data_IF_954589273929
#
_entry.id   IF_954589273929
#
_cell.length_a   1.000
_cell.length_b   1.000
_cell.length_c   1.000
_cell.angle_alpha   90.00
_cell.angle_beta   90.00
_cell.angle_gamma   90.00
#
_symmetry.space_group_name_H-M   'P 1'
#
loop_
_entity.id
_entity.type
_entity.pdbx_description
1 polymer ?
#
# COMPACT_ATOMS: atom_id res chain seq x y z
N UNK A 1 -3.81 9.08 3.93
CA UNK A 1 -3.89 8.14 3.09
C UNK A 1 -2.62 7.25 2.81
N UNK A 2 -3.15 5.56 2.57
CA UNK A 2 -1.48 5.02 2.83
C UNK A 2 -2.55 3.66 1.76
N UNK A 3 -1.56 3.09 1.39
CA UNK A 3 -1.49 1.91 0.36
C UNK A 3 -1.46 0.75 0.93
N UNK A 4 -2.04 -0.48 0.33
CA UNK A 4 -2.18 -1.74 0.90
C UNK A 4 -1.98 -2.84 -0.30
N UNK A 5 -0.99 -3.85 0.00
CA UNK A 5 -0.65 -4.84 -1.19
C UNK A 5 -1.81 -6.10 -0.69
N UNK A 6 -2.88 -5.76 -1.32
CA UNK A 6 -3.91 -6.39 -1.66
C UNK A 6 -4.20 -6.13 -3.06
N UNK A 7 -4.64 -7.47 -3.57
CA UNK A 7 -4.82 -6.92 -5.23
C UNK A 7 -5.42 -8.90 -6.07
N UNK A 8 -6.12 -8.08 -7.17
CA UNK A 8 -6.65 -9.14 -8.04
C UNK A 8 -5.38 -9.38 -9.18
N UNK A 9 -5.58 -10.83 -9.78
CA UNK A 9 -4.63 -10.78 -11.02
C UNK A 9 -4.73 -9.85 -12.25
N UNK A 10 -3.78 -9.55 -12.48
CA UNK A 10 -3.68 -9.10 -14.02
C UNK A 10 -3.06 -9.55 -15.13
N UNK A 11 -3.05 -9.02 -16.22
CA UNK A 11 -2.14 -9.41 -17.26
C UNK A 11 -0.90 -9.70 -17.13
N UNK A 12 -0.31 -10.94 -17.49
CA UNK A 12 0.87 -10.84 -17.64
C UNK A 12 2.51 -10.11 -18.33
N UNK A 13 1.78 -9.72 -19.21
CA UNK A 13 2.59 -8.76 -20.25
C UNK A 13 2.58 -7.41 -19.66
N UNK A 14 3.70 -6.71 -19.34
CA UNK A 14 3.93 -5.53 -18.98
C UNK A 14 4.05 -4.05 -19.66
N UNK A 15 3.12 -3.26 -20.28
CA UNK A 15 2.99 -2.21 -18.74
C UNK A 15 1.67 -2.99 -18.09
N UNK A 16 0.41 -4.04 -18.95
CA UNK A 16 -0.81 -4.05 -18.95
C UNK A 16 -1.66 -3.98 -17.70
N UNK A 17 -2.28 -3.25 -17.62
CA UNK A 17 -3.44 -3.37 -16.59
C UNK A 17 -4.23 -4.22 -16.15
N UNK A 18 -4.86 -4.69 -17.72
CA UNK A 18 -5.85 -5.50 -18.15
C UNK A 18 -6.56 -7.02 -17.76
N UNK A 19 -7.52 -7.64 -17.50
CA UNK A 19 -8.03 -8.74 -16.84
C UNK A 19 -7.49 -9.97 -17.80
N UNK A 20 -6.45 -11.06 -16.89
CA UNK A 20 -6.53 -12.02 -17.49
C UNK A 20 -8.15 -12.95 -17.76
N UNK A 21 -7.81 -13.83 -18.78
CA UNK A 21 -9.10 -14.26 -19.54
C UNK A 21 -9.33 -15.30 -18.93
N UNK A 22 -9.13 -15.92 -17.83
CA UNK A 22 -9.43 -16.95 -16.16
C UNK A 22 -8.41 -16.88 -15.32
N UNK A 23 -8.42 -16.71 -14.24
CA UNK A 23 -7.52 -17.22 -13.21
C UNK A 23 -7.21 -18.83 -12.86
N UNK A 24 -7.86 -19.69 -13.56
CA UNK A 24 -6.88 -20.88 -12.94
C UNK A 24 -5.58 -21.62 -14.31
N UNK A 25 -5.48 -20.51 -15.44
CA UNK A 25 -4.34 -21.10 -15.98
C UNK A 25 -3.73 -19.53 -16.65
N UNK A 26 -4.92 -18.54 -17.21
CA UNK A 26 -4.79 -17.45 -18.13
C UNK A 26 -3.60 -16.48 -18.00
N UNK A 27 -2.41 -16.23 -18.06
CA UNK A 27 -1.58 -15.69 -17.97
C UNK A 27 -2.01 -14.15 -18.49
N UNK A 28 -2.40 -14.37 -19.63
CA UNK A 28 -2.81 -12.90 -20.25
C UNK A 28 -4.38 -12.45 -20.77
N UNK A 29 -4.34 -11.08 -20.84
CA UNK A 29 -5.85 -10.71 -21.46
C UNK A 29 -6.00 -11.04 -22.85
N UNK A 30 -7.64 -10.78 -23.62
CA UNK A 30 -7.55 -11.35 -24.65
C UNK A 30 -6.45 -10.47 -25.77
N UNK A 31 -6.01 -9.57 -26.01
CA UNK A 31 -4.95 -8.91 -26.47
C UNK A 31 -3.79 -9.20 -26.52
N UNK A 32 -3.77 -9.62 -25.25
CA UNK A 32 -2.22 -10.53 -25.46
C UNK A 32 -2.30 -12.12 -25.48
N UNK A 33 -3.31 -12.76 -25.72
CA UNK A 33 -3.63 -14.04 -25.71
C UNK A 33 -2.79 -15.00 -26.58
N UNK A 34 -2.06 -14.14 -27.70
CA UNK A 34 -0.72 -14.57 -28.47
C UNK A 34 0.14 -14.90 -27.38
N UNK A 35 0.78 -14.37 -26.76
CA UNK A 35 1.91 -14.42 -25.81
C UNK A 35 1.83 -16.10 -25.14
N UNK A 36 1.03 -16.75 -25.22
CA UNK A 36 1.02 -17.72 -24.76
C UNK A 36 1.49 -19.08 -25.77
N UNK A 37 1.58 -18.73 -26.52
CA UNK A 37 2.33 -19.62 -27.37
C UNK A 37 3.78 -19.44 -27.75
N UNK A 38 4.17 -18.07 -26.83
CA UNK A 38 5.78 -17.18 -26.96
C UNK A 38 6.32 -17.69 -25.88
N UNK A 39 7.82 -17.75 -25.58
CA UNK A 39 8.51 -17.91 -24.34
C UNK A 39 7.91 -16.62 -23.59
N UNK A 40 7.94 -17.24 -21.96
CA UNK A 40 7.56 -16.12 -21.32
C UNK A 40 8.71 -15.32 -20.97
N UNK A 41 9.67 -15.00 -21.42
CA UNK A 41 10.79 -14.10 -21.25
C UNK A 41 10.63 -12.77 -21.76
N UNK A 42 10.81 -11.50 -21.26
CA UNK A 42 10.35 -10.46 -22.03
C UNK A 42 11.08 -10.13 -22.40
N UNK A 43 10.61 -9.49 -24.16
CA UNK A 43 11.36 -9.42 -25.08
C UNK A 43 11.74 -10.97 -25.82
N UNK A 44 11.55 -11.65 -25.30
CA UNK A 44 11.75 -12.84 -26.32
C UNK A 44 10.65 -13.71 -27.73
N UNK A 45 11.01 -13.79 -28.69
CA UNK A 45 10.01 -13.73 -29.24
C UNK A 45 9.71 -14.87 -30.14
N UNK A 46 11.39 -16.15 -29.36
CA UNK A 46 10.82 -17.60 -30.07
C UNK A 46 9.73 -18.24 -29.40
N UNK A 47 9.15 -19.35 -30.13
CA UNK A 47 8.30 -20.25 -29.36
C UNK A 47 8.51 -20.91 -28.26
N UNK A 48 7.50 -21.18 -27.39
CA UNK A 48 7.63 -21.73 -26.06
C UNK A 48 8.13 -23.21 -26.89
N UNK A 49 8.85 -24.09 -25.79
CA UNK A 49 9.22 -25.07 -26.78
C UNK A 49 7.80 -26.36 -26.46
N UNK A 50 7.47 -27.02 -27.19
CA UNK A 50 6.68 -27.30 -27.04
C UNK A 50 6.35 -28.75 -26.48
N UNK A 51 5.80 -29.02 -25.48
CA UNK A 51 5.47 -30.31 -24.51
C UNK A 51 5.39 -31.07 -25.13
N UNK A 52 6.36 -32.50 -24.93
CA UNK A 52 6.27 -33.73 -25.77
C UNK A 52 5.76 -34.74 -24.15
N UNK A 53 4.82 -35.74 -24.37
CA UNK A 53 4.20 -36.31 -23.58
C UNK A 53 5.33 -38.05 -23.42
N UNK A 54 5.74 -37.76 -24.31
CA UNK A 54 5.78 -39.15 -24.68
C UNK A 54 8.04 -39.25 -24.47
N UNK A 55 8.32 -38.19 -24.38
CA UNK A 55 9.98 -38.00 -23.59
C UNK A 55 9.95 -38.00 -22.73
N UNK A 56 8.63 -37.79 -22.46
CA UNK A 56 8.32 -37.35 -19.99
C UNK A 56 8.89 -36.04 -19.62
N UNK A 57 9.41 -35.26 -20.66
CA UNK A 57 9.44 -34.23 -20.14
C UNK A 57 8.40 -33.22 -19.37
N UNK A 58 8.78 -31.98 -18.65
CA UNK A 58 8.54 -31.25 -17.55
C UNK A 58 7.85 -30.43 -18.45
N UNK A 59 6.52 -30.09 -18.70
CA UNK A 59 5.80 -28.56 -19.33
C UNK A 59 6.51 -27.76 -18.90
N UNK A 60 7.22 -26.72 -19.61
CA UNK A 60 7.67 -25.31 -19.35
C UNK A 60 6.95 -24.18 -20.16
N UNK A 61 7.41 -22.77 -19.75
CA UNK A 61 7.02 -21.19 -19.96
C UNK A 61 8.13 -20.95 -20.99
N UNK A 62 9.08 -21.70 -21.09
CA UNK A 62 10.08 -21.10 -21.60
C UNK A 62 10.65 -21.67 -23.22
N UNK A 63 11.44 -21.00 -24.13
CA UNK A 63 11.89 -21.12 -25.24
C UNK A 63 13.22 -22.65 -25.08
N UNK A 64 13.57 -23.31 -25.88
CA UNK A 64 14.54 -24.15 -26.03
C UNK A 64 16.23 -23.33 -25.66
N UNK A 65 15.93 -22.69 -25.61
CA UNK A 65 17.35 -21.28 -24.92
C UNK A 65 17.85 -22.12 -23.57
N UNK A 66 18.92 -22.68 -23.37
CA UNK A 66 19.43 -22.98 -21.99
C UNK A 66 19.42 -21.43 -21.06
N UNK A 67 19.76 -20.61 -21.07
CA UNK A 67 19.79 -19.94 -20.54
C UNK A 67 17.99 -19.54 -19.58
N UNK A 68 17.06 -19.32 -21.08
CA UNK A 68 15.92 -19.00 -20.89
C UNK A 68 15.02 -20.45 -19.81
N UNK A 69 15.31 -21.85 -19.93
CA UNK A 69 15.41 -22.92 -18.85
C UNK A 69 15.81 -23.14 -18.06
N UNK A 70 17.15 -22.28 -17.67
CA UNK A 70 17.74 -22.04 -16.37
C UNK A 70 16.73 -21.08 -15.70
N UNK A 71 16.26 -20.04 -15.90
CA UNK A 71 15.52 -19.16 -15.65
C UNK A 71 14.11 -19.82 -15.19
N UNK A 72 12.86 -20.72 -16.02
CA UNK A 72 12.27 -21.47 -15.78
C UNK A 72 11.97 -22.40 -14.66
N UNK A 73 13.40 -23.22 -14.49
CA UNK A 73 13.45 -23.98 -13.62
C UNK A 73 13.71 -23.54 -12.47
N UNK A 74 14.40 -22.39 -11.89
CA UNK A 74 14.47 -21.81 -11.10
C UNK A 74 13.19 -21.07 -10.61
N UNK A 75 12.19 -20.13 -11.16
CA UNK A 75 10.94 -20.03 -10.62
C UNK A 75 9.99 -20.88 -10.29
N UNK A 76 10.38 -22.51 -11.05
CA UNK A 76 9.53 -23.00 -10.19
C UNK A 76 9.76 -24.18 -9.18
N UNK A 77 10.81 -24.24 -8.90
CA UNK A 77 11.78 -24.53 -7.40
C UNK A 77 11.29 -23.29 -6.32
N UNK A 78 11.21 -22.11 -7.02
CA UNK A 78 11.10 -20.85 -5.67
C UNK A 78 9.38 -21.23 -5.63
N UNK A 79 8.56 -21.20 -6.59
CA UNK A 79 7.11 -21.25 -6.42
C UNK A 79 6.64 -22.75 -5.69
N UNK A 80 7.64 -23.58 -5.77
CA UNK A 80 7.34 -24.94 -5.22
C UNK A 80 7.38 -24.52 -3.35
N UNK A 81 8.30 -24.01 -3.19
CA UNK A 81 8.92 -23.61 -1.76
C UNK A 81 7.66 -22.61 -0.98
N UNK A 82 7.35 -21.83 -1.72
CA UNK A 82 5.72 -21.08 -1.02
C UNK A 82 4.89 -21.69 -0.82
N UNK A 83 4.69 -22.52 -2.15
CA UNK A 83 3.84 -23.07 -1.48
C UNK A 83 3.78 -24.35 0.13
N UNK A 84 4.66 -25.06 0.35
CA UNK A 84 5.29 -25.11 1.36
C UNK A 84 5.40 -24.24 2.39
N UNK A 85 5.99 -23.46 2.36
CA UNK A 85 6.12 -22.25 3.36
C UNK A 85 4.98 -21.64 3.96
N UNK A 86 4.13 -21.69 2.96
CA UNK A 86 2.83 -20.86 3.78
C UNK A 86 1.83 -21.76 4.56
N UNK A 87 1.59 -23.02 4.62
CA UNK A 87 1.43 -23.56 5.76
C UNK A 87 2.00 -23.15 7.12
N UNK A 88 3.03 -23.48 7.29
CA UNK A 88 3.92 -22.82 8.41
C UNK A 88 3.70 -21.93 8.72
N UNK A 89 3.94 -20.28 7.94
CA UNK A 89 3.25 -19.24 8.60
C UNK A 89 1.89 -18.70 8.85
N UNK A 90 1.18 -19.72 8.72
CA UNK A 90 -0.55 -19.80 8.82
C UNK A 90 -0.29 -20.39 10.18
N UNK A 91 0.59 -21.42 10.73
CA UNK A 91 0.33 -22.24 11.91
C UNK A 91 0.93 -20.89 12.93
N UNK A 92 2.25 -20.29 12.47
CA UNK A 92 2.72 -19.19 13.63
C UNK A 92 2.26 -18.48 13.68
N UNK A 93 1.47 -17.54 12.68
CA UNK A 93 0.52 -16.62 13.15
C UNK A 93 -0.64 -16.82 13.64
N UNK A 94 -1.47 -18.24 13.72
CA UNK A 94 -2.43 -18.73 14.58
C UNK A 94 -1.60 -18.93 15.75
N UNK A 95 -0.55 -19.17 16.34
CA UNK A 95 0.19 -19.47 17.23
C UNK A 95 0.16 -18.16 17.78
N UNK A 96 0.81 -17.32 17.41
CA UNK A 96 1.24 -16.10 18.06
C UNK A 96 -0.21 -15.20 18.11
N UNK A 97 -1.28 -15.18 17.59
CA UNK A 97 -2.70 -14.76 17.67
C UNK A 97 -3.55 -14.90 18.91
N UNK A 98 -2.59 -16.95 19.32
CA UNK A 98 -3.37 -17.48 20.73
C UNK A 98 -2.44 -16.97 21.72
N UNK A 99 -0.98 -16.45 21.85
CA UNK A 99 -0.27 -16.02 22.54
C UNK A 99 -0.54 -14.77 22.66
N UNK A 100 -0.60 -14.06 21.97
CA UNK A 100 -1.51 -12.48 22.37
C UNK A 100 -2.24 -12.52 22.56
N UNK A 101 -3.90 -13.20 22.68
CA UNK A 101 -5.33 -13.21 23.49
C UNK A 101 -4.81 -13.71 25.13
N UNK A 102 -3.83 -14.36 25.16
CA UNK A 102 -3.20 -14.82 26.73
C UNK A 102 -2.64 -13.89 27.28
N UNK A 103 -1.84 -13.02 27.17
CA UNK A 103 -0.91 -11.76 27.57
C UNK A 103 -1.66 -10.44 27.38
N UNK A 104 -2.22 -10.29 28.63
CA UNK A 104 -2.61 -8.99 28.82
C UNK A 104 -1.67 -7.54 28.19
N UNK A 105 -2.15 -6.52 28.03
CA UNK A 105 -1.46 -5.29 27.35
C UNK A 105 -0.44 -4.92 27.94
N UNK A 106 0.61 -5.00 27.46
CA UNK A 106 1.89 -4.81 27.04
C UNK A 106 2.54 -4.27 25.87
N UNK A 107 2.56 -3.08 25.10
CA UNK A 107 2.93 -2.76 23.92
C UNK A 107 4.16 -3.24 23.63
N UNK A 108 4.86 -4.05 22.86
CA UNK A 108 6.03 -4.17 22.86
C UNK A 108 5.88 -4.46 21.03
N UNK A 109 7.07 -3.81 20.45
CA UNK A 109 7.05 -3.10 18.75
C UNK A 109 7.42 -4.44 18.41
N UNK A 110 6.75 -4.48 17.03
CA UNK A 110 7.25 -5.67 16.12
C UNK A 110 7.58 -4.98 14.84
N UNK A 111 9.42 -5.58 14.75
CA UNK A 111 9.93 -5.45 13.76
C UNK A 111 8.70 -5.98 12.29
N UNK A 112 8.88 -5.28 11.62
CA UNK A 112 7.90 -6.15 10.08
C UNK A 112 9.63 -6.27 9.46
N UNK A 113 9.53 -7.33 9.26
CA UNK A 113 10.09 -8.39 8.55
C UNK A 113 9.92 -8.10 6.96
N UNK A 114 11.08 -6.52 6.68
CA UNK A 114 11.01 -6.77 4.96
C UNK A 114 11.30 -7.69 4.46
N UNK A 115 10.31 -8.46 3.54
CA UNK A 115 10.78 -9.51 2.81
C UNK A 115 11.33 -8.99 1.62
N UNK A 116 12.04 -8.05 1.83
CA UNK A 116 12.82 -7.90 0.57
C UNK A 116 14.23 -8.86 0.53
N UNK A 117 13.57 -9.83 -0.39
CA UNK A 117 15.48 -10.81 -1.31
C UNK A 117 16.00 -9.78 -1.51
N UNK A 118 16.38 -8.78 -1.28
CA UNK A 118 17.91 -7.41 -1.55
C UNK A 118 19.17 -8.89 -0.73
N UNK A 119 19.58 -9.58 -2.37
CA UNK A 119 20.92 -10.25 -1.99
C UNK A 119 21.57 -8.86 -2.93
N UNK A 120 23.21 -8.68 -1.19
CA UNK A 120 24.25 -7.81 -1.67
C UNK A 120 25.02 -8.41 -2.64
N UNK A 121 25.20 -7.64 -3.56
CA UNK A 121 26.04 -8.66 -4.63
C UNK A 121 26.33 -7.66 -6.07
N UNK A 122 27.21 -6.93 -5.85
CA UNK A 122 27.24 -5.37 -6.97
C UNK A 122 27.22 -6.51 -8.33
N UNK A 123 26.98 -5.18 -9.55
CA UNK A 123 26.58 -5.76 -10.84
C UNK A 123 25.82 -5.59 -11.15
N UNK A 124 25.75 -4.33 -11.90
CA UNK A 124 24.32 -3.98 -12.45
C UNK A 124 23.90 -5.10 -14.04
N UNK A 125 23.42 -5.95 -13.47
CA UNK A 125 22.17 -6.88 -14.23
C UNK A 125 21.02 -6.60 -14.38
N UNK A 126 20.65 -5.96 -15.56
CA UNK A 126 19.47 -5.80 -15.83
C UNK A 126 18.39 -7.09 -15.61
N UNK A 127 17.47 -6.85 -14.19
CA UNK A 127 16.09 -8.10 -13.53
C UNK A 127 15.73 -8.32 -14.82
N UNK A 128 15.82 -9.80 -15.09
CA UNK A 128 15.25 -10.21 -16.09
C UNK A 128 13.52 -10.08 -15.60
N UNK A 129 12.64 -9.64 -16.63
CA UNK A 129 11.32 -9.87 -16.40
C UNK A 129 10.70 -11.00 -17.30
N UNK A 130 9.76 -11.41 -16.49
CA UNK A 130 9.15 -12.43 -17.07
C UNK A 130 7.64 -12.75 -17.04
N UNK A 131 6.69 -13.53 -18.21
CA UNK A 131 5.48 -13.56 -18.07
C UNK A 131 4.72 -14.85 -18.03
N UNK A 132 5.29 -15.70 -17.12
CA UNK A 132 5.44 -17.05 -16.24
C UNK A 132 4.46 -17.48 -15.74
N UNK A 133 3.57 -16.21 -14.83
CA UNK A 133 1.98 -16.41 -14.24
C UNK A 133 1.66 -15.17 -14.47
N UNK A 134 0.24 -15.16 -14.41
CA UNK A 134 -0.45 -13.70 -14.39
C UNK A 134 0.07 -12.72 -13.47
N UNK A 135 0.63 -11.59 -14.06
CA UNK A 135 0.66 -10.74 -13.01
C UNK A 135 -0.32 -10.02 -11.76
N UNK A 136 0.29 -9.30 -10.91
CA UNK A 136 -0.51 -9.08 -9.73
C UNK A 136 -0.45 -7.71 -9.84
N UNK A 137 -1.61 -7.16 -9.75
CA UNK A 137 -2.19 -5.47 -8.96
C UNK A 137 -0.70 -5.12 -7.77
N UNK A 138 -0.27 -4.45 -7.83
CA UNK A 138 0.77 -3.82 -6.51
C UNK A 138 -0.18 -3.70 -5.36
N UNK A 139 -1.22 -2.96 -5.14
CA UNK A 139 -1.71 -3.02 -4.47
C UNK A 139 -3.30 -1.94 -4.36
N UNK A 140 -3.75 -1.29 -3.41
CA UNK A 140 -5.00 -0.36 -3.46
C UNK A 140 -4.34 0.65 -2.57
N UNK A 141 -4.60 2.18 -2.90
CA UNK A 141 -4.34 3.37 -2.45
C UNK A 141 -5.64 3.85 -1.63
N UNK A 142 -6.11 4.03 -0.08
CA UNK A 142 -6.93 4.20 0.48
C UNK A 142 -7.03 5.63 1.22
N UNK A 143 -7.85 6.63 0.43
CA UNK A 143 -8.34 8.06 1.07
C UNK A 143 -8.99 8.13 2.23
N UNK A 144 -8.85 8.32 3.34
CA UNK A 144 -9.44 8.45 4.40
C UNK A 144 -9.91 9.40 5.07
N UNK A 145 -10.84 9.61 5.97
CA UNK A 145 -10.82 11.31 6.66
C UNK A 145 -9.97 10.94 8.22
N UNK A 146 -9.35 10.98 8.75
CA UNK A 146 -8.73 11.40 10.43
C UNK A 146 -9.78 10.67 11.32
N UNK A 147 -11.15 10.97 11.35
CA UNK A 147 -11.97 9.94 11.84
C UNK A 147 -11.80 8.22 11.52
N UNK A 148 -11.36 7.97 10.76
CA UNK A 148 -11.24 6.50 10.01
C UNK A 148 -12.50 5.92 9.21
N UNK A 149 -13.02 7.14 8.65
CA UNK A 149 -14.24 6.62 7.91
C UNK A 149 -13.41 7.14 6.40
N UNK A 150 -13.53 5.55 5.66
CA UNK A 150 -12.77 5.84 4.35
C UNK A 150 -14.16 6.66 2.91
N UNK A 151 -13.24 7.36 2.66
CA UNK A 151 -14.04 8.10 1.69
C UNK A 151 -13.82 7.32 0.17
N UNK A 152 -12.58 7.67 -0.50
CA UNK A 152 -12.49 7.00 -1.61
C UNK A 152 -11.17 6.04 -1.82
N UNK A 153 -11.03 5.18 -2.77
CA UNK A 153 -10.11 3.94 -2.89
C UNK A 153 -9.98 3.94 -4.91
N UNK A 154 -8.27 3.73 -5.19
CA UNK A 154 -7.59 3.09 -6.41
C UNK A 154 -7.03 2.05 -6.23
N UNK A 155 -7.18 1.26 -7.87
CA UNK A 155 -6.29 0.54 -7.43
C UNK A 155 -4.89 1.00 -8.29
N UNK A 156 -3.90 0.11 -7.91
CA UNK A 156 -2.09 0.51 -8.11
C UNK A 156 -1.87 -0.48 -8.74
N UNK A 157 -1.12 -0.24 -10.39
CA UNK A 157 -0.40 -1.60 -10.93
C UNK A 157 0.58 -1.56 -10.82
N UNK A 158 1.30 -0.29 -10.51
CA UNK A 158 2.68 -0.58 -10.09
C UNK A 158 2.83 0.54 -8.58
N UNK A 159 3.88 -0.13 -7.72
CA UNK A 159 3.92 -0.21 -6.85
C UNK A 159 4.47 1.48 -6.45
N UNK A 160 3.27 2.02 -5.63
CA UNK A 160 3.37 3.56 -5.44
C UNK A 160 4.08 4.69 -6.05
N UNK A 161 3.50 4.50 -7.27
CA UNK A 161 3.73 5.22 -8.32
C UNK A 161 3.24 6.63 -7.84
N UNK A 162 4.36 7.71 -8.27
CA UNK A 162 4.10 9.21 -8.01
C UNK A 162 2.87 10.31 -8.73
N UNK A 163 2.38 9.24 -10.00
CA UNK A 163 1.80 9.43 -10.83
C UNK A 163 0.70 8.86 -10.75
N UNK A 164 0.89 7.47 -10.58
CA UNK A 164 -0.53 6.92 -10.04
C UNK A 164 -1.32 7.58 -8.61
N UNK A 165 -0.54 8.36 -8.07
CA UNK A 165 -0.76 8.90 -6.68
C UNK A 165 -1.93 10.49 -6.98
N UNK A 166 -1.07 11.13 -7.72
CA UNK A 166 -1.49 12.11 -8.48
C UNK A 166 -2.79 12.29 -9.43
N UNK A 167 -2.95 11.62 -10.31
CA UNK A 167 -4.05 10.64 -10.65
C UNK A 167 -5.41 10.54 -9.89
N UNK A 168 -4.95 9.97 -8.83
CA UNK A 168 -5.91 9.70 -7.76
C UNK A 168 -6.45 10.45 -6.81
N UNK A 169 -5.85 11.51 -6.45
CA UNK A 169 -5.81 12.77 -6.24
C UNK A 169 -6.88 14.10 -6.88
N UNK A 170 -6.64 13.36 -8.27
CA UNK A 170 -7.15 14.90 -9.43
C UNK A 170 -8.31 13.73 -9.68
N UNK A 171 -8.40 12.85 -9.30
CA UNK A 171 -9.96 11.93 -9.56
C UNK A 171 -10.86 12.67 -8.26
N UNK A 172 -10.28 12.57 -7.27
CA UNK A 172 -11.11 13.07 -5.88
C UNK A 172 -11.29 14.43 -5.68
N UNK A 173 -10.27 15.32 -6.75
CA UNK A 173 -10.40 16.57 -6.83
C UNK A 173 -11.31 17.40 -7.93
N UNK A 174 -12.38 16.81 -7.35
CA UNK A 174 -13.79 17.66 -8.31
C UNK A 174 -13.76 18.55 -8.71
N UNK A 175 -13.28 19.69 -8.54
CA UNK A 175 -13.11 21.03 -7.98
C UNK A 175 -11.65 21.51 -7.79
N UNK A 176 -11.03 22.51 -8.19
CA UNK A 176 -9.70 23.07 -7.41
C UNK A 176 -9.59 23.13 -6.16
N UNK A 177 -10.90 23.80 -5.27
CA UNK A 177 -11.08 23.58 -3.57
C UNK A 177 -11.55 22.22 -2.98
N UNK A 178 -11.56 20.97 -3.95
CA UNK A 178 -11.89 19.78 -3.24
C UNK A 178 -11.04 18.84 -2.51
N UNK A 179 -9.73 19.07 -1.93
CA UNK A 179 -8.89 18.43 -1.71
C UNK A 179 -8.85 19.22 -0.02
N UNK A 180 -8.93 18.03 1.29
CA UNK A 180 -8.70 18.60 2.05
C UNK A 180 -7.69 19.61 2.46
N UNK A 181 -7.54 20.64 3.38
CA UNK A 181 -6.61 21.47 4.15
C UNK A 181 -5.31 20.62 4.18
N UNK A 182 -5.19 19.15 5.02
CA UNK A 182 -4.22 18.77 4.92
C UNK A 182 -4.22 16.99 4.27
N UNK A 183 -3.37 16.69 4.01
CA UNK A 183 -3.14 15.42 3.30
C UNK A 183 -1.89 14.91 4.19
N UNK A 184 -2.72 13.84 4.73
CA UNK A 184 -1.13 12.65 5.23
C UNK A 184 -0.95 11.61 5.04
N UNK A 185 0.30 11.75 3.93
CA UNK A 185 1.01 10.92 3.22
C UNK A 185 2.31 10.64 3.24
N UNK A 186 3.06 9.15 3.55
CA UNK A 186 4.55 8.61 4.16
C UNK A 186 5.12 9.36 2.89
N UNK A 187 4.58 9.26 1.65
CA UNK A 187 5.39 10.01 0.10
C UNK A 187 5.18 11.55 0.00
N UNK A 188 4.59 12.32 0.74
CA UNK A 188 3.84 13.62 0.75
C UNK A 188 5.43 14.11 -0.20
N UNK A 189 6.32 14.31 0.63
CA UNK A 189 7.47 15.10 0.05
C UNK A 189 7.63 14.78 -1.72
N UNK A 190 7.63 13.56 -1.65
CA UNK A 190 7.61 13.16 -3.40
C UNK A 190 6.30 14.18 -3.96
N UNK A 191 5.11 13.97 -3.41
CA UNK A 191 3.81 14.59 -4.21
C UNK A 191 3.89 16.17 -4.27
N UNK A 192 4.65 16.92 -3.23
CA UNK A 192 4.61 17.80 -3.20
C UNK A 192 6.22 18.33 -4.09
N UNK A 193 7.06 17.81 -4.18
CA UNK A 193 7.63 17.96 -5.59
C UNK A 193 7.07 17.87 -6.91
N UNK A 194 6.81 16.69 -7.17
CA UNK A 194 5.40 16.39 -8.54
C UNK A 194 4.55 17.71 -8.59
N UNK A 195 3.88 18.02 -7.89
CA UNK A 195 2.96 18.95 -7.99
C UNK A 195 3.59 20.14 -7.95
N UNK A 196 4.72 20.55 -7.59
CA UNK A 196 5.06 22.27 -7.79
C UNK A 196 5.85 22.16 -9.26
N UNK A 197 6.41 21.06 -9.57
CA UNK A 197 7.33 21.10 -11.10
C UNK A 197 5.86 20.77 -12.41
N UNK A 198 4.32 20.42 -11.93
CA UNK A 198 3.24 20.34 -12.60
C UNK A 198 2.24 21.73 -12.18
N UNK A 199 2.01 22.82 -13.05
CA UNK A 199 1.81 24.06 -13.57
C UNK A 199 -0.01 23.76 -12.80
N UNK A 200 -0.25 22.72 -14.07
CA UNK A 200 -2.08 21.97 -13.82
C UNK A 200 -2.54 21.89 -12.23
N UNK A 201 -1.12 21.16 -11.45
CA UNK A 201 -1.53 21.14 -10.30
C UNK A 201 -1.05 22.01 -9.10
N UNK A 202 -0.17 23.37 -9.23
CA UNK A 202 0.24 23.76 -8.55
C UNK A 202 -1.03 24.68 -7.64
N UNK A 203 -2.02 24.88 -7.95
CA UNK A 203 -3.92 25.27 -7.35
C UNK A 203 -3.76 24.75 -6.56
N UNK A 204 -2.82 23.48 -5.90
CA UNK A 204 -3.59 22.17 -5.20
C UNK A 204 -2.89 23.39 -3.63
N UNK A 205 -1.33 24.15 -3.78
CA UNK A 205 -1.00 24.03 -2.91
C UNK A 205 -1.25 25.62 -2.20
N UNK A 206 -2.56 26.35 -2.87
CA UNK A 206 -2.70 27.33 -2.17
C UNK A 206 -4.13 26.65 -0.72
N UNK A 207 -4.01 25.71 -0.94
CA UNK A 207 -5.92 25.12 0.08
C UNK A 207 -4.98 24.19 0.67
N UNK A 208 -4.22 23.08 0.19
CA UNK A 208 -3.70 21.99 0.57
C UNK A 208 -1.93 22.10 0.93
N UNK A 209 -2.18 21.68 2.08
CA UNK A 209 -1.08 21.13 2.77
C UNK A 209 -0.51 19.87 3.08
N UNK A 210 0.72 19.25 2.17
CA UNK A 210 0.82 17.86 2.04
C UNK A 210 1.87 17.46 3.41
N UNK A 211 1.56 16.93 4.56
CA UNK A 211 2.36 16.40 5.36
C UNK A 211 2.89 14.90 5.24
N UNK A 212 3.81 14.37 5.66
CA UNK A 212 4.15 13.26 6.44
C UNK A 212 4.21 12.51 7.46
N UNK A 213 4.54 11.65 8.20
CA UNK A 213 4.31 11.38 9.60
C UNK A 213 5.40 10.79 10.21
N UNK A 214 5.26 10.96 11.83
CA UNK A 214 5.72 11.20 12.58
C UNK A 214 7.75 10.44 12.14
N UNK A 215 7.43 9.04 11.87
CA UNK A 215 8.53 8.36 11.31
C UNK A 215 9.05 8.48 10.26
N UNK A 216 8.75 8.89 9.19
CA UNK A 216 8.98 9.60 7.71
C UNK A 216 9.96 10.45 8.16
N UNK A 217 9.37 11.90 9.39
CA UNK A 217 9.81 12.86 9.25
C UNK A 217 10.80 13.10 10.12
N UNK A 218 11.07 12.12 10.77
CA UNK A 218 12.07 11.76 11.74
C UNK A 218 13.59 11.14 11.15
N UNK A 219 13.18 10.07 10.32
CA UNK A 219 14.25 9.46 9.44
C UNK A 219 14.51 10.13 8.07
N UNK A 220 13.81 11.39 7.59
CA UNK A 220 14.12 11.57 6.72
C UNK A 220 15.57 12.28 6.66
N UNK A 221 16.19 12.75 5.31
CA UNK A 221 17.81 13.05 5.76
C UNK A 221 17.51 14.52 5.82
N UNK A 222 18.39 14.88 7.12
CA UNK A 222 18.32 16.30 7.23
C UNK A 222 18.80 17.31 6.30
N UNK A 223 18.48 16.99 5.05
CA UNK A 223 19.44 17.68 4.28
C UNK A 223 18.37 18.16 2.38
N UNK A 224 17.01 17.04 2.83
CA UNK A 224 15.94 16.94 2.17
C UNK A 224 15.40 18.70 3.30
N UNK A 225 15.15 19.98 2.41
CA UNK A 225 15.02 21.06 2.83
C UNK A 225 13.45 20.87 2.21
N UNK A 226 12.79 20.63 1.32
CA UNK A 226 11.62 20.51 0.91
C UNK A 226 10.74 19.94 2.01
N UNK A 227 11.35 18.48 2.60
CA UNK A 227 10.51 17.54 3.61
C UNK A 227 10.40 18.59 4.70
N UNK A 228 11.53 19.05 5.33
CA UNK A 228 11.80 19.74 6.17
C UNK A 228 10.85 20.85 6.29
N UNK A 229 11.07 21.68 5.71
CA UNK A 229 10.22 22.63 5.51
C UNK A 229 8.88 22.96 5.10
N UNK A 230 8.69 22.17 4.92
CA UNK A 230 6.94 22.13 4.06
C UNK A 230 5.88 20.82 4.54
N UNK A 231 6.58 19.71 4.84
CA UNK A 231 5.88 18.33 5.24
C UNK A 231 5.78 18.18 6.63
N UNK A 232 5.85 19.15 7.77
CA UNK A 232 5.96 18.91 9.09
C UNK A 232 5.07 18.59 9.39
N UNK A 233 4.90 17.24 10.38
CA UNK A 233 3.05 16.48 10.91
C UNK A 233 2.63 17.43 11.99
N UNK A 234 3.48 18.13 12.70
CA UNK A 234 3.50 19.09 13.95
C UNK A 234 4.08 20.07 14.21
N UNK A 235 4.45 21.00 13.10
CA UNK A 235 4.55 22.39 13.36
C UNK A 235 4.31 23.03 14.82
N UNK A 236 5.35 23.92 14.88
CA UNK A 236 4.73 24.72 16.68
C UNK A 236 5.52 25.84 16.29
N UNK A 237 6.05 26.18 15.14
CA UNK A 237 6.23 27.54 14.50
C UNK A 237 4.80 28.50 14.34
N UNK A 238 3.23 27.85 14.36
CA UNK A 238 2.44 28.28 14.23
C UNK A 238 1.96 28.32 13.06
N UNK A 239 2.58 27.74 11.93
CA UNK A 239 1.94 27.47 10.29
C UNK A 239 0.93 26.30 9.97
N UNK A 240 0.70 25.74 11.35
CA UNK A 240 -1.08 24.58 11.12
C UNK A 240 -1.12 24.89 12.73
N UNK A 241 -1.67 25.63 12.69
CA UNK A 241 -2.14 25.38 14.09
C UNK A 241 -3.29 24.54 14.25
N UNK A 242 -4.34 24.43 13.45
CA UNK A 242 -4.83 22.92 13.44
C UNK A 242 -4.45 22.00 13.89
N UNK A 243 -3.31 21.10 13.34
CA UNK A 243 -2.30 20.08 13.72
C UNK A 243 -2.20 19.75 14.78
N UNK A 244 -1.76 20.95 15.78
CA UNK A 244 -1.38 20.75 17.46
C UNK A 244 -2.33 21.02 18.13
N UNK A 245 -2.57 20.45 18.92
CA UNK A 245 -3.29 20.87 20.14
C UNK A 245 -2.73 21.38 21.30
N UNK A 246 -2.51 22.43 21.75
CA UNK A 246 -1.37 22.96 23.21
C UNK A 246 -2.46 22.13 24.21
N UNK A 247 -1.82 21.13 24.92
CA UNK A 247 -1.58 20.64 26.45
C UNK A 247 -1.31 21.60 27.18
N UNK A 248 -2.36 22.12 28.45
CA UNK A 248 -2.14 22.25 29.12
C UNK A 248 -2.04 21.25 30.59
N UNK A 249 -0.20 21.12 30.91
CA UNK A 249 -0.12 19.76 31.86
C UNK A 249 -1.29 19.79 32.76
N UNK A 250 -2.15 18.82 33.11
CA UNK A 250 -2.69 17.94 33.67
C UNK A 250 -1.96 17.61 35.15
N UNK A 251 -1.39 18.82 36.06
CA UNK A 251 -0.29 18.83 36.82
C UNK A 251 -0.56 17.53 37.71
N UNK A 252 1.17 16.95 38.35
CA UNK A 252 0.84 16.87 40.02
C UNK A 252 2.67 17.01 39.84
N UNK A 253 2.84 17.79 40.26
CA UNK A 253 4.15 18.26 40.85
C UNK A 253 3.93 19.78 41.71
N UNK A 254 3.77 19.61 42.89
CA UNK A 254 3.89 20.32 44.26
C UNK A 254 5.02 20.51 44.21
N UNK A 255 6.36 20.90 43.82
CA UNK A 255 7.16 22.06 44.32
C UNK A 255 8.46 22.40 42.77
N UNK A 256 8.20 23.58 43.22
CA UNK A 256 9.86 24.84 42.58
C UNK A 256 9.13 25.19 41.03
N UNK A 257 9.28 26.68 41.24
CA UNK A 257 8.66 27.47 40.14
C UNK A 257 9.27 27.04 38.98
N UNK A 258 9.37 25.77 38.26
CA UNK A 258 9.71 25.79 36.88
C UNK A 258 8.57 26.09 35.81
N UNK A 259 8.46 26.54 34.61
CA UNK A 259 7.38 26.82 33.80
C UNK A 259 6.90 25.87 33.56
N UNK A 260 5.98 25.76 33.70
CA UNK A 260 5.16 24.30 32.92
C UNK A 260 5.68 24.09 31.79
N UNK A 261 6.20 22.99 31.29
CA UNK A 261 6.63 22.99 29.82
C UNK A 261 5.65 22.28 29.24
N UNK A 262 4.60 23.17 28.08
CA UNK A 262 3.69 22.99 27.07
C UNK A 262 3.84 21.93 26.57
N UNK A 263 2.91 20.78 26.32
CA UNK A 263 3.92 19.67 25.71
C UNK A 263 2.41 20.02 24.60
N UNK A 264 2.60 19.74 23.32
CA UNK A 264 1.74 19.48 22.17
C UNK A 264 1.57 18.22 21.94
N UNK A 265 0.23 18.48 21.69
CA UNK A 265 -0.31 17.05 21.03
C UNK A 265 -0.95 16.95 19.41
N UNK A 266 -0.56 15.99 19.15
CA UNK A 266 -1.56 16.39 17.35
C UNK A 266 -2.68 15.95 17.93
N UNK A 267 -3.52 16.86 16.90
CA UNK A 267 -4.86 17.34 17.41
C UNK A 267 -5.65 16.27 16.20
N UNK A 268 -5.23 15.34 15.15
CA UNK A 268 -5.62 14.51 14.62
C UNK A 268 -4.84 13.51 14.30
N UNK A 269 -5.88 11.87 13.95
CA UNK A 269 -5.55 10.95 14.05
C UNK A 269 -4.65 10.49 12.39
N UNK A 270 -2.95 10.65 12.43
CA UNK A 270 -2.33 10.53 10.75
C UNK A 270 -2.37 9.20 10.67
N UNK A 271 -2.67 8.02 12.02
CA UNK A 271 -2.85 6.17 11.68
C UNK A 271 -4.34 5.60 11.26
N UNK A 272 -4.86 6.92 10.97
CA UNK A 272 -6.17 6.42 10.37
C UNK A 272 -6.39 5.02 9.45
N UNK A 273 -5.23 6.04 8.87
CA UNK A 273 -5.53 4.57 7.54
C UNK A 273 -4.80 3.29 7.47
N UNK A 274 -3.72 3.44 8.14
CA UNK A 274 -2.90 2.34 8.60
C UNK A 274 -3.97 1.14 9.79
N UNK A 275 -4.81 1.64 10.46
CA UNK A 275 -5.62 0.86 11.16
C UNK A 275 -6.67 0.71 10.25
N UNK A 276 -7.27 1.26 9.24
CA UNK A 276 -8.10 0.45 8.15
C UNK A 276 -7.11 -0.20 7.28
N UNK A 277 -6.29 -0.11 6.93
CA UNK A 277 -5.50 -1.45 6.51
C UNK A 277 -5.35 -2.60 6.89
N UNK A 278 -4.66 -2.35 8.88
CA UNK A 278 -4.95 -3.69 9.47
C UNK A 278 -6.29 -4.33 9.34
N UNK A 279 -7.42 -3.96 9.62
CA UNK A 279 -8.59 -4.40 9.33
C UNK A 279 -8.95 -5.03 7.84
N UNK A 280 -8.63 -4.12 6.96
CA UNK A 280 -8.46 -5.17 5.57
C UNK A 280 -7.83 -6.26 5.55
N UNK A 281 -6.77 -6.97 5.98
CA UNK A 281 -5.85 -7.54 6.11
C UNK A 281 -6.78 -8.89 6.13
N UNK A 282 -7.76 -8.39 6.93
CA UNK A 282 -8.71 -9.96 6.87
C UNK A 282 -9.49 -10.50 5.92
N UNK A 283 -9.37 -9.81 4.79
CA UNK A 283 -10.51 -10.29 3.69
C UNK A 283 -9.42 -9.99 2.31
N UNK A 284 -7.93 -10.37 2.87
CA UNK A 284 -7.10 -10.47 1.93
C UNK A 284 -7.27 -11.45 1.08
N UNK A 285 -7.67 -12.83 1.80
CA UNK A 285 -7.20 -13.86 1.52
C UNK A 285 -8.61 -14.18 0.33
N UNK A 286 -10.06 -13.61 0.79
CA UNK A 286 -10.98 -13.73 -0.54
C UNK A 286 -11.07 -12.70 -1.58
N UNK A 287 -10.48 -11.43 -1.19
CA UNK A 287 -9.62 -10.57 -2.24
C UNK A 287 -8.94 -10.97 -3.13
N UNK A 288 -7.96 -11.81 -2.82
CA UNK A 288 -6.56 -12.34 -3.42
C UNK A 288 -7.40 -13.03 -4.44
N UNK A 289 -8.22 -14.14 -4.25
CA UNK A 289 -8.82 -15.14 -5.00
C UNK A 289 -9.56 -14.58 -6.24
N UNK A 290 -10.60 -13.43 -6.15
CA UNK A 290 -11.50 -13.02 -6.91
C UNK A 290 -10.95 -12.42 -8.63
N UNK A 291 -11.93 -12.37 -9.00
CA UNK A 291 -11.71 -11.53 -10.73
C UNK A 291 -11.96 -9.98 -9.85
N UNK A 292 -11.52 -9.42 -11.20
CA UNK A 292 -11.44 -7.78 -11.02
C UNK A 292 -12.94 -7.09 -10.40
N UNK A 293 -13.82 -7.42 -10.93
CA UNK A 293 -14.99 -6.92 -11.17
C UNK A 293 -15.77 -7.40 -9.63
N UNK A 294 -15.31 -8.87 -9.24
CA UNK A 294 -15.94 -9.52 -7.92
C UNK A 294 -15.25 -8.16 -6.36
N UNK A 295 -13.61 -8.46 -7.18
CA UNK A 295 -13.00 -7.84 -6.11
C UNK A 295 -13.38 -6.49 -6.03
N UNK A 296 -13.65 -5.48 -6.95
CA UNK A 296 -14.06 -3.72 -6.54
C UNK A 296 -15.36 -4.07 -5.94
N UNK A 297 -16.57 -4.94 -6.47
CA UNK A 297 -17.59 -4.89 -5.73
C UNK A 297 -17.23 -5.74 -4.31
N UNK A 298 -16.77 -6.30 -4.03
CA UNK A 298 -16.91 -6.73 -2.27
C UNK A 298 -15.74 -5.74 -1.84
N UNK A 299 -14.97 -4.81 -2.34
CA UNK A 299 -14.38 -3.74 -1.46
C UNK A 299 -14.90 -2.92 -1.50
N UNK A 300 -15.80 -2.39 -2.55
CA UNK A 300 -16.53 -0.98 -2.48
C UNK A 300 -17.78 -1.42 -1.09
N UNK A 301 -18.44 -2.68 -0.77
CA UNK A 301 -19.11 -3.10 0.32
C UNK A 301 -18.69 -3.29 1.50
N UNK A 302 -17.32 -3.37 1.34
CA UNK A 302 -16.63 -3.46 2.79
C UNK A 302 -16.17 -2.57 3.10
N UNK A 303 -15.77 -1.34 2.34
CA UNK A 303 -15.40 0.42 2.56
C UNK A 303 -16.92 0.97 3.36
N UNK A 304 -17.89 0.48 2.02
CA UNK A 304 -18.85 1.39 2.83
C UNK A 304 -19.74 0.76 4.12
N UNK A 305 -19.59 -0.05 4.34
CA UNK A 305 -19.99 -1.21 5.89
C UNK A 305 -19.21 -0.46 6.67
N UNK A 306 -17.65 -0.22 6.36
CA UNK A 306 -16.79 0.15 7.27
C UNK A 306 -17.17 1.94 7.77
N UNK A 307 -17.60 2.62 6.58
CA UNK A 307 -17.72 4.07 6.81
C UNK A 307 -18.85 4.03 7.63
N UNK A 308 -20.48 3.06 7.33
CA UNK A 308 -21.43 3.10 7.93
C UNK A 308 -21.46 3.13 9.87
N UNK A 309 -20.39 1.85 9.88
CA UNK A 309 -19.88 1.60 11.70
C UNK A 309 -19.32 2.52 12.18
N UNK A 310 -18.00 3.39 11.53
CA UNK A 310 -17.51 4.21 11.85
C UNK A 310 -18.40 5.44 12.36
N UNK A 311 -19.30 6.21 11.14
CA UNK A 311 -20.35 7.08 11.50
C UNK A 311 -21.35 6.87 12.11
N UNK A 312 -22.10 6.24 13.02
CA UNK A 312 -22.49 5.71 13.57
C UNK A 312 -21.78 5.66 14.94
N UNK A 313 -20.67 5.04 15.22
CA UNK A 313 -20.00 5.06 16.74
C UNK A 313 -19.33 6.66 16.65
N UNK A 314 -19.15 7.22 15.78
CA UNK A 314 -18.70 8.77 16.02
C UNK A 314 -20.19 9.40 16.70
N UNK A 315 -21.03 9.31 15.86
CA UNK A 315 -22.51 9.92 16.58
C UNK A 315 -22.86 9.97 17.81
N UNK A 316 -22.72 8.09 18.42
CA UNK A 316 -22.90 7.66 19.69
C UNK A 316 -21.97 8.39 20.70
N UNK A 317 -20.51 8.42 20.16
CA UNK A 317 -19.86 9.47 20.95
C UNK A 317 -20.17 11.31 21.42
N UNK A 318 -20.94 11.62 20.21
CA UNK A 318 -20.96 13.10 20.62
C UNK A 318 -22.30 13.54 21.06
N UNK A 319 -23.10 12.30 21.14
CA UNK A 319 -24.54 12.38 21.60
C UNK A 319 -23.71 11.81 23.37
N UNK A 320 -22.90 10.94 24.04
CA UNK A 320 -22.56 11.05 25.33
C UNK A 320 -21.64 11.59 25.98
N UNK A 321 -21.05 13.21 24.87
CA UNK A 321 -20.78 14.30 25.11
C UNK A 321 -21.10 15.48 25.89
N UNK A 322 -22.98 15.23 25.50
CA UNK A 322 -23.80 16.23 25.70
C UNK A 322 -23.90 15.95 27.07
N UNK A 323 -23.62 15.61 28.25
CA UNK A 323 -23.66 15.89 29.65
C UNK A 323 -22.54 16.44 30.32
N UNK A 324 -22.17 16.99 30.78
CA UNK A 324 -21.10 17.63 31.58
C UNK A 324 -21.17 19.42 31.49
#
# INVERSE_FOLDING_TARGET
MDGIKIGHAKCAYPPCSSNPLDTSTRRFCLDHEHYHSLCGVFGCDRDRKPFDEEEGEEPTQACEREDHQLLWRRWVKFKGQLKVGGFGRVMREKSQREKRKMRGRKVESGEESEGEGEGEGGGGSRKTVNMWSAGQMAGIQLFIHACGCPIAWEKFYTPESTSEVLSFLSSISSTPSSLPSYIAYDRACEILAAVTEEPDLQHWLSDTKFIVDAWHFAGHSKVDELCRKFCDPAPLDGSAPDLVVPLVAKGRGRRTGEEQKRVHRRAFNTEAAEQLNSWLVGFAPILRSMRADNFDFLLAVLLRRRFASRAESLERKHKGTKVG
#
